data_IF_730196315479
#
_entry.id   IF_730196315479
#
_cell.length_a   1.000
_cell.length_b   1.000
_cell.length_c   1.000
_cell.angle_alpha   90.00
_cell.angle_beta   90.00
_cell.angle_gamma   90.00
#
_symmetry.space_group_name_H-M   'P 1'
#
loop_
_entity.id
_entity.type
_entity.pdbx_description
1 polymer ?
#
# COMPACT_ATOMS: atom_id res chain seq x y z
N UNK A 1 15.53 6.77 -8.01
CA UNK A 1 14.16 6.19 -8.03
C UNK A 1 14.62 4.32 -7.79
N UNK A 2 13.67 3.62 -6.82
CA UNK A 2 14.26 2.31 -5.90
C UNK A 2 14.01 1.22 -7.15
N UNK A 3 13.54 1.66 -8.21
CA UNK A 3 12.80 0.89 -9.23
C UNK A 3 11.98 -0.32 -8.76
N UNK A 4 10.72 0.09 -7.94
CA UNK A 4 9.84 0.17 -7.34
C UNK A 4 9.10 0.02 -8.40
N UNK A 5 7.48 -0.41 -8.85
CA UNK A 5 5.75 -0.03 -8.66
C UNK A 5 5.62 0.47 -7.97
N UNK A 6 4.19 1.21 -8.05
CA UNK A 6 3.82 2.12 -6.95
C UNK A 6 2.26 2.08 -7.18
N UNK A 7 1.63 1.54 -6.31
CA UNK A 7 0.14 1.70 -7.27
C UNK A 7 -0.71 2.54 -5.63
N UNK A 8 -1.76 2.93 -6.15
CA UNK A 8 -2.58 3.70 -5.37
C UNK A 8 -3.85 2.58 -4.92
N UNK A 9 -4.20 2.07 -3.37
CA UNK A 9 -4.89 1.15 -3.27
C UNK A 9 -5.63 1.66 -1.95
N UNK A 10 -6.97 2.38 -2.26
CA UNK A 10 -7.63 2.94 -1.31
C UNK A 10 -8.85 2.46 -1.15
N UNK A 11 -9.61 2.72 -0.19
CA UNK A 11 -10.72 2.87 0.72
C UNK A 11 -11.47 3.50 0.11
N UNK A 12 -12.41 4.11 -1.01
CA UNK A 12 -13.27 5.04 -1.38
C UNK A 12 -14.90 4.69 -1.39
N UNK A 13 -15.81 5.61 -1.59
CA UNK A 13 -16.94 5.57 -1.76
C UNK A 13 -17.77 5.69 -3.24
N UNK A 14 -16.71 6.75 -3.12
CA UNK A 14 -17.41 7.84 -4.55
C UNK A 14 -16.34 8.18 -5.68
N UNK A 15 -15.30 7.33 -5.27
CA UNK A 15 -13.92 7.48 -6.58
C UNK A 15 -13.81 6.25 -6.98
N UNK A 16 -14.00 6.07 -8.31
CA UNK A 16 -13.16 4.84 -9.19
C UNK A 16 -11.84 5.35 -9.39
N UNK A 17 -11.08 4.29 -9.93
CA UNK A 17 -10.14 3.94 -10.34
C UNK A 17 -9.57 5.24 -10.94
N UNK A 18 -10.24 5.87 -11.70
CA UNK A 18 -10.33 7.16 -13.43
C UNK A 18 -10.11 8.37 -12.35
N UNK A 19 -11.29 8.47 -11.31
CA UNK A 19 -11.30 9.88 -10.70
C UNK A 19 -10.11 10.06 -9.47
N UNK A 20 -9.58 8.54 -8.88
CA UNK A 20 -8.86 9.07 -8.03
C UNK A 20 -7.25 9.24 -9.07
N UNK A 21 -6.79 8.67 -10.38
CA UNK A 21 -5.80 9.11 -11.13
C UNK A 21 -5.77 10.53 -11.63
N UNK A 22 -7.62 11.37 -11.97
CA UNK A 22 -7.10 12.59 -11.92
C UNK A 22 -6.87 13.31 -10.69
N UNK A 23 -7.45 13.19 -10.10
CA UNK A 23 -7.33 13.67 -8.36
C UNK A 23 -5.47 13.88 -8.23
N UNK A 24 -4.97 12.80 -8.57
CA UNK A 24 -3.50 12.96 -8.49
C UNK A 24 -2.39 13.74 -9.51
N UNK A 25 -3.34 13.31 -11.03
CA UNK A 25 -2.78 13.95 -12.32
C UNK A 25 -2.82 15.80 -11.77
N UNK A 26 -3.97 16.29 -11.35
CA UNK A 26 -4.29 17.54 -10.84
C UNK A 26 -3.62 18.02 -9.55
N UNK A 27 -3.06 17.06 -9.02
CA UNK A 27 -1.79 17.19 -7.79
C UNK A 27 -0.36 17.33 -7.91
N UNK A 28 -0.02 17.06 -9.54
CA UNK A 28 1.16 17.03 -10.07
C UNK A 28 1.51 15.94 -9.76
N UNK A 29 1.09 14.81 -9.20
CA UNK A 29 1.67 13.26 -9.13
C UNK A 29 0.66 12.31 -9.85
N UNK A 30 0.65 12.45 -10.78
CA UNK A 30 0.00 11.51 -11.85
C UNK A 30 1.10 10.57 -12.06
N UNK A 31 2.10 10.75 -12.57
CA UNK A 31 3.26 10.13 -13.41
C UNK A 31 4.15 9.53 -12.13
N UNK A 32 3.98 9.26 -10.56
CA UNK A 32 4.66 9.15 -9.96
C UNK A 32 3.66 7.41 -9.36
N UNK A 33 2.73 7.12 -10.36
CA UNK A 33 2.16 5.39 -9.95
C UNK A 33 1.76 5.08 -11.20
N UNK A 34 1.90 3.84 -10.91
CA UNK A 34 1.77 2.83 -12.24
C UNK A 34 0.58 2.83 -12.39
N UNK A 35 -0.73 2.30 -11.45
CA UNK A 35 -2.00 2.09 -11.25
C UNK A 35 -2.59 2.60 -9.69
N UNK A 36 -3.51 2.53 -10.22
CA UNK A 36 -4.99 2.88 -9.12
C UNK A 36 -6.11 2.01 -9.19
N UNK A 37 -6.09 1.55 -7.84
CA UNK A 37 -7.24 0.69 -7.55
C UNK A 37 -8.11 0.93 -6.20
N UNK A 38 -9.31 1.54 -6.46
CA UNK A 38 -10.43 1.63 -5.62
C UNK A 38 -11.35 0.78 -5.51
N UNK A 39 -11.48 0.69 -4.06
CA UNK A 39 -12.40 -0.39 -3.44
C UNK A 39 -13.99 -0.07 -3.85
N UNK A 40 -14.19 0.87 -4.73
CA UNK A 40 -15.14 1.39 -5.23
C UNK A 40 -15.49 0.70 -6.81
N UNK A 41 -14.21 0.34 -7.46
CA UNK A 41 -14.47 -1.07 -8.63
C UNK A 41 -14.37 -1.83 -8.59
N UNK A 42 -13.54 -2.12 -7.46
CA UNK A 42 -13.46 -3.65 -6.89
C UNK A 42 -14.64 -3.95 -6.31
N UNK A 43 -15.37 -3.07 -5.64
CA UNK A 43 -16.56 -3.34 -4.99
C UNK A 43 -16.02 -3.71 -3.33
N UNK A 44 -14.78 -4.34 -2.96
CA UNK A 44 -14.15 -4.40 -2.10
C UNK A 44 -13.30 -3.65 -1.39
N UNK A 45 -13.17 -3.20 -0.33
CA UNK A 45 -12.32 -2.50 0.66
C UNK A 45 -11.29 -3.30 1.55
N UNK A 46 -10.03 -2.74 2.13
CA UNK A 46 -9.16 -3.49 2.76
C UNK A 46 -10.15 -3.11 4.23
N UNK A 47 -9.71 -4.69 4.73
CA UNK A 47 -9.07 -5.62 4.54
C UNK A 47 -9.39 -7.04 3.91
N UNK A 48 -10.91 -6.62 3.30
CA UNK A 48 -11.13 -7.65 1.88
C UNK A 48 -9.89 -7.99 0.76
N UNK A 49 -8.93 -8.88 0.68
CA UNK A 49 -8.07 -9.82 -0.33
C UNK A 49 -8.28 -8.72 -1.58
N UNK A 50 -9.40 -8.89 -2.10
CA UNK A 50 -9.79 -9.05 -3.60
C UNK A 50 -8.95 -7.65 -3.78
N UNK A 51 -9.08 -6.15 -3.01
CA UNK A 51 -8.54 -5.31 -3.79
C UNK A 51 -7.10 -4.99 -3.65
N UNK A 52 -6.31 -5.69 -2.58
CA UNK A 52 -5.16 -5.98 -2.88
C UNK A 52 -4.90 -6.96 -4.31
N UNK A 53 -5.00 -8.01 -4.51
CA UNK A 53 -5.10 -9.09 -5.35
C UNK A 53 -5.18 -8.06 -6.93
N UNK A 54 -6.09 -7.32 -6.95
CA UNK A 54 -6.56 -6.52 -8.08
C UNK A 54 -5.10 -5.51 -7.77
N UNK A 55 -4.76 -4.93 -6.78
CA UNK A 55 -3.82 -4.04 -7.17
C UNK A 55 -2.38 -4.59 -7.68
N UNK A 56 -1.92 -6.34 -7.00
CA UNK A 56 -0.88 -6.69 -7.33
C UNK A 56 -0.80 -7.53 -8.60
N UNK A 57 -1.93 -7.37 -9.73
CA UNK A 57 -2.15 -8.07 -10.55
C UNK A 57 -1.77 -6.90 -11.59
N UNK A 58 -2.36 -5.35 -11.60
CA UNK A 58 -2.34 -4.19 -12.17
C UNK A 58 -0.67 -3.97 -12.65
N UNK A 59 -0.03 -4.22 -11.72
CA UNK A 59 1.29 -4.54 -12.14
C UNK A 59 2.37 -5.59 -12.24
N UNK A 60 1.78 -6.77 -12.30
CA UNK A 60 2.18 -8.02 -12.30
C UNK A 60 2.90 -8.50 -11.02
N UNK A 61 3.27 -8.03 -10.46
CA UNK A 61 3.53 -8.28 -8.61
C UNK A 61 3.29 -9.61 -8.32
N UNK A 62 4.19 -10.20 -7.76
CA UNK A 62 3.33 -11.31 -6.53
C UNK A 62 3.35 -10.97 -5.37
N UNK A 63 2.51 -11.41 -4.13
CA UNK A 63 2.18 -10.59 -2.97
C UNK A 63 3.73 -10.87 -1.95
N UNK A 64 4.42 -11.49 -2.22
CA UNK A 64 6.00 -11.92 -1.60
C UNK A 64 6.89 -10.89 -1.92
N UNK A 65 6.60 -10.03 -2.91
CA UNK A 65 7.47 -8.95 -3.48
C UNK A 65 7.04 -7.45 -3.21
N UNK A 66 6.14 -7.28 -2.62
CA UNK A 66 5.10 -6.38 -2.11
C UNK A 66 5.12 -6.15 -1.08
N UNK A 67 4.87 -4.86 -0.78
CA UNK A 67 4.56 -4.02 0.54
C UNK A 67 3.37 -3.35 0.64
N UNK A 68 2.63 -3.51 1.43
CA UNK A 68 1.50 -2.04 1.68
C UNK A 68 1.72 -0.95 2.50
N UNK A 69 2.23 0.46 2.19
CA UNK A 69 1.92 1.61 3.53
C UNK A 69 0.32 2.02 3.90
N UNK A 70 0.18 1.94 5.00
CA UNK A 70 -1.01 2.41 5.43
C UNK A 70 -1.24 2.27 6.63
N UNK A 71 -2.01 3.57 6.94
CA UNK A 71 -2.53 4.26 8.10
C UNK A 71 -3.30 3.51 9.48
N UNK A 72 -4.14 2.53 8.71
CA UNK A 72 -5.29 1.74 9.24
C UNK A 72 -4.75 -0.03 9.76
N UNK A 73 -4.01 -0.25 10.84
CA UNK A 73 -4.24 -1.41 11.44
C UNK A 73 -5.05 -2.48 10.71
N UNK A 74 -6.06 -2.09 11.29
CA UNK A 74 -7.38 -2.93 10.74
C UNK A 74 -8.01 -3.17 9.14
N UNK A 75 -7.27 -2.38 8.54
CA UNK A 75 -7.46 -2.57 6.86
C UNK A 75 -5.92 -2.88 6.56
N UNK A 76 -5.71 -1.48 6.46
CA UNK A 76 -3.99 -2.04 6.01
C UNK A 76 -3.27 -3.15 5.71
N UNK A 77 -2.82 -3.30 7.55
CA UNK A 77 -1.91 -4.26 7.84
C UNK A 77 -2.45 -5.93 7.93
N UNK A 78 -3.85 -5.64 8.36
CA UNK A 78 -4.70 -6.95 8.48
C UNK A 78 -5.00 -7.34 7.06
N UNK A 79 -5.00 -6.85 6.13
CA UNK A 79 -5.12 -7.00 4.54
C UNK A 79 -3.76 -7.34 3.84
N UNK A 80 -3.00 -7.13 4.07
CA UNK A 80 -1.96 -7.47 3.47
C UNK A 80 -1.43 -8.99 4.24
N UNK A 81 -1.15 -8.61 5.49
CA UNK A 81 -1.10 -10.03 5.84
C UNK A 81 -2.22 -11.07 5.23
N UNK A 82 -3.41 -11.14 5.06
CA UNK A 82 -4.35 -11.72 4.70
C UNK A 82 -3.80 -12.54 3.11
N UNK A 83 -3.18 -11.75 2.71
CA UNK A 83 -2.80 -12.30 1.35
C UNK A 83 -0.58 -12.00 0.93
N UNK A 84 -0.40 -12.53 2.34
CA UNK A 84 0.96 -12.77 2.46
C UNK A 84 2.09 -11.41 2.06
N UNK A 85 1.51 -10.40 1.84
CA UNK A 85 2.13 -8.89 1.67
C UNK A 85 2.74 -8.49 3.10
N UNK A 86 4.13 -7.71 2.71
CA UNK A 86 4.46 -6.87 3.69
C UNK A 86 4.05 -5.99 4.17
N UNK A 87 3.87 -5.41 5.05
CA UNK A 87 3.52 -3.93 5.79
C UNK A 87 4.57 -2.80 6.50
N UNK A 88 4.08 -1.78 5.73
CA UNK A 88 4.56 -0.65 6.71
C UNK A 88 3.65 0.27 7.08
N UNK A 89 3.53 0.20 8.76
CA UNK A 89 1.79 1.09 9.65
C UNK A 89 3.00 2.58 9.40
N UNK A 90 2.18 3.59 8.56
CA UNK A 90 2.45 4.88 9.05
C UNK A 90 1.55 5.60 10.32
N UNK A 91 2.11 5.30 11.55
CA UNK A 91 1.16 5.56 12.59
C UNK A 91 0.54 7.06 12.75
N UNK A 92 -0.56 7.12 12.96
CA UNK A 92 -0.90 8.82 13.06
C UNK A 92 -0.46 9.10 14.55
N UNK A 93 -0.30 10.43 14.70
CA UNK A 93 0.48 11.02 15.67
C UNK A 93 -0.35 11.39 16.95
N UNK A 94 -1.48 11.06 16.69
CA UNK A 94 -3.12 11.07 17.32
C UNK A 94 -3.30 9.07 17.93
N UNK A 95 -2.63 8.58 17.31
CA UNK A 95 -3.54 7.17 17.37
C UNK A 95 -2.64 6.74 19.21
N UNK A 96 -3.73 6.29 19.65
CA UNK A 96 -3.05 5.55 21.20
C UNK A 96 -2.88 4.09 20.76
N UNK A 97 -2.32 3.48 21.36
CA UNK A 97 -2.12 2.18 21.75
C UNK A 97 -0.79 1.55 20.87
N UNK A 98 -0.94 -0.01 20.87
CA UNK A 98 -0.37 -1.01 19.79
C UNK A 98 -0.80 -0.95 18.58
N UNK A 99 -0.50 -0.99 17.50
CA UNK A 99 -1.16 -1.83 16.14
C UNK A 99 -1.47 -3.09 16.07
N UNK A 100 -3.08 -3.46 15.85
CA UNK A 100 -3.44 -4.56 16.05
C UNK A 100 -4.22 -5.16 14.31
N UNK A 101 -3.25 -5.92 13.91
CA UNK A 101 -2.61 -6.59 14.07
C UNK A 101 -0.98 -5.64 13.88
N UNK A 102 -0.15 -6.14 14.34
CA UNK A 102 1.55 -5.81 14.41
C UNK A 102 1.59 -6.05 12.77
N UNK A 103 2.52 -4.93 12.64
CA UNK A 103 3.04 -4.84 11.16
C UNK A 103 4.44 -5.16 10.96
N UNK A 104 5.01 -5.74 9.90
CA UNK A 104 6.44 -5.55 9.20
C UNK A 104 7.37 -4.67 9.79
N UNK A 105 6.97 -3.58 9.54
CA UNK A 105 7.53 -2.14 9.74
C UNK A 105 6.83 -1.19 10.40
N UNK A 106 7.03 -0.01 10.98
CA UNK A 106 6.20 1.05 11.21
C UNK A 106 7.16 2.30 11.58
N UNK A 107 6.16 3.40 11.04
CA UNK A 107 7.01 4.59 10.95
C UNK A 107 6.29 5.70 11.43
N UNK A 108 6.58 6.75 11.94
CA UNK A 108 5.92 8.25 12.05
C UNK A 108 6.17 9.17 11.02
N UNK A 109 7.27 8.91 9.87
CA UNK A 109 7.44 10.14 8.89
C UNK A 109 8.19 9.14 7.47
N UNK A 110 7.35 9.33 6.38
CA UNK A 110 7.66 9.50 5.10
C UNK A 110 9.13 9.24 4.54
N UNK A 111 9.90 10.22 5.45
CA UNK A 111 10.87 10.14 5.22
C UNK A 111 12.31 8.37 5.80
N UNK A 112 11.00 8.11 6.20
CA UNK A 112 11.77 6.34 6.91
C UNK A 112 11.22 5.62 5.81
N UNK A 113 10.60 5.54 5.04
CA UNK A 113 9.75 5.13 4.38
C UNK A 113 11.25 3.99 3.31
N UNK A 114 11.93 4.52 2.63
CA UNK A 114 12.67 4.41 1.18
C UNK A 114 13.86 3.84 1.72
N UNK A 115 14.76 3.69 3.10
CA UNK A 115 15.45 2.94 3.94
C UNK A 115 15.19 1.77 4.34
N UNK A 116 13.93 1.67 4.52
CA UNK A 116 13.05 0.11 4.78
C UNK A 116 12.66 -0.56 3.46
N UNK A 117 12.33 -0.15 3.07
CA UNK A 117 12.31 -0.20 1.26
C UNK A 117 13.74 -0.64 0.42
N UNK A 118 14.70 -0.32 0.85
CA UNK A 118 16.13 -0.53 0.17
C UNK A 118 16.22 -1.53 1.06
N UNK A 119 16.82 -2.13 2.35
CA UNK A 119 16.99 -2.88 3.26
C UNK A 119 16.29 -4.38 2.71
N UNK A 120 14.84 -4.32 2.35
CA UNK A 120 13.76 -5.33 2.04
C UNK A 120 14.76 -6.00 0.25
N UNK A 121 14.75 -5.05 0.00
CA UNK A 121 15.06 -4.96 -1.60
C UNK A 121 16.48 -5.67 -1.88
N UNK A 122 17.67 -5.53 -0.70
CA UNK A 122 18.48 -5.80 0.05
C UNK A 122 18.65 -7.31 -0.10
N UNK A 123 17.85 -7.89 0.73
CA UNK A 123 17.98 -9.00 1.46
C UNK A 123 17.20 -10.14 0.45
N UNK A 124 16.34 -9.59 -0.31
CA UNK A 124 15.63 -10.33 -1.13
C UNK A 124 16.75 -11.06 -2.38
N UNK A 125 17.84 -9.74 -2.84
CA UNK A 125 18.50 -10.30 -3.58
C UNK A 125 19.62 -11.30 -3.04
N UNK A 126 20.01 -11.84 -1.91
CA UNK A 126 21.01 -12.59 -0.89
C UNK A 126 20.09 -13.55 -0.70
N UNK A 127 19.17 -13.97 -1.37
CA UNK A 127 18.17 -15.34 -0.84
C UNK A 127 18.16 -16.21 -2.55
#
# INVERSE_FOLDING_TARGET
ALGVRMVICSNTLWRNDADSRRDWEELGFGDCFDAYVTSHDTGFGKPHPAILERALAAVGAEASQAAIIGDRPERDIAGARSVGMRSIWMRPPDFIGPPAPEPDAEVSRWAEVPPIIEAWLDAGRTA
#
